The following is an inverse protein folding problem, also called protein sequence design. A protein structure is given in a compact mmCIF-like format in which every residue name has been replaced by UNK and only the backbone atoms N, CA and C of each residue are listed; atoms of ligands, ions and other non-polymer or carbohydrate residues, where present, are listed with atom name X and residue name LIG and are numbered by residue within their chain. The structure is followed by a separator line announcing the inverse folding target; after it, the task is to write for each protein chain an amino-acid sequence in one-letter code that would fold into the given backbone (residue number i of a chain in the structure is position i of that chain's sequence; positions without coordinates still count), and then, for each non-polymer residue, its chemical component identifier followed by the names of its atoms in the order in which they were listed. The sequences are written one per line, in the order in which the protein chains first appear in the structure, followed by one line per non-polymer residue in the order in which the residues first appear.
data_IF_889256098223
#
_entry.id   IF_889256098223
#
_cell.length_a   1.000
_cell.length_b   1.000
_cell.length_c   1.000
_cell.angle_alpha   90.00
_cell.angle_beta   90.00
_cell.angle_gamma   90.00
#
_symmetry.space_group_name_H-M   'P 1'
#
loop_
_entity.id
_entity.type
_entity.pdbx_description
1 polymer ?
#
# COMPACT_ATOMS: atom_id res chain seq x y z
N UNK A 1 6.59 27.37 13.32
CA UNK A 1 5.93 26.32 13.81
C UNK A 1 6.75 25.17 13.57
N UNK A 2 7.54 23.79 14.10
CA UNK A 2 7.71 22.59 13.31
C UNK A 2 6.79 21.61 13.11
N UNK A 3 6.49 21.06 12.25
CA UNK A 3 5.39 20.06 12.06
C UNK A 3 5.47 18.99 12.56
N UNK A 4 4.35 18.21 13.60
CA UNK A 4 4.66 16.90 14.41
C UNK A 4 4.96 15.59 13.07
N UNK A 5 5.94 15.10 13.85
CA UNK A 5 6.15 13.92 12.58
C UNK A 5 4.78 13.02 12.92
N UNK A 6 4.59 12.44 11.81
CA UNK A 6 3.52 11.85 11.20
C UNK A 6 3.31 10.50 12.50
N UNK A 7 2.26 10.04 12.41
CA UNK A 7 2.44 8.68 13.51
C UNK A 7 2.20 7.49 12.18
N UNK A 8 3.05 6.67 12.87
CA UNK A 8 3.04 5.23 12.42
C UNK A 8 3.03 3.87 13.03
N UNK A 9 1.49 3.78 12.71
CA UNK A 9 0.95 2.10 13.66
C UNK A 9 0.68 1.24 13.18
N UNK A 10 1.44 -0.02 13.09
CA UNK A 10 1.23 -1.11 11.89
C UNK A 10 0.03 -1.84 12.22
N UNK A 11 -0.71 -2.19 11.02
CA UNK A 11 -1.94 -2.42 11.58
C UNK A 11 -3.06 -1.38 11.31
N UNK A 12 -2.16 -0.03 11.89
CA UNK A 12 -3.44 1.53 11.61
C UNK A 12 -4.07 1.37 10.31
N UNK A 13 -5.40 1.83 11.08
CA UNK A 13 -6.29 2.39 9.79
C UNK A 13 -5.74 4.15 9.73
N UNK A 14 -5.79 4.53 8.74
CA UNK A 14 -6.03 5.87 8.69
C UNK A 14 -7.05 6.52 7.43
N UNK A 15 -7.56 7.68 7.45
CA UNK A 15 -8.08 8.33 6.90
C UNK A 15 -7.54 8.99 6.22
N UNK A 16 -6.82 8.94 4.84
CA UNK A 16 -5.65 9.67 4.01
C UNK A 16 -6.76 10.94 2.77
N UNK A 17 -6.14 11.97 2.91
CA UNK A 17 -6.67 13.30 1.75
C UNK A 17 -5.60 13.64 1.29
N UNK A 18 -5.89 13.69 -0.05
CA UNK A 18 -4.93 14.21 -1.07
C UNK A 18 -5.19 15.32 -1.82
N UNK A 19 -4.71 16.51 -1.52
CA UNK A 19 -5.47 17.87 -2.59
C UNK A 19 -4.60 17.68 -3.70
N UNK A 20 -4.98 18.17 -4.72
CA UNK A 20 -3.93 18.88 -5.89
C UNK A 20 -3.75 20.57 -5.72
N UNK A 21 -2.93 20.66 -6.11
CA UNK A 21 -2.31 22.20 -6.28
C UNK A 21 -3.44 22.63 -7.53
N UNK A 22 -3.53 23.98 -6.24
CA UNK A 22 -4.47 25.50 -7.01
C UNK A 22 -5.76 24.75 -7.63
N UNK A 23 -6.39 23.88 -6.85
CA UNK A 23 -7.76 22.85 -7.76
C UNK A 23 -8.17 22.55 -8.54
N UNK A 24 -6.52 22.58 -9.60
CA UNK A 24 -6.22 21.48 -10.41
C UNK A 24 -6.89 20.15 -10.60
N UNK A 25 -7.77 19.70 -11.47
CA UNK A 25 -8.08 18.51 -11.62
C UNK A 25 -7.38 17.52 -11.60
N UNK A 26 -7.32 16.80 -10.83
CA UNK A 26 -6.19 15.03 -10.78
C UNK A 26 -6.27 14.19 -11.46
N UNK A 27 -7.66 14.44 -11.87
CA UNK A 27 -8.33 13.18 -12.97
C UNK A 27 -8.80 14.20 -14.48
N UNK A 28 -7.95 13.99 -15.15
CA UNK A 28 -8.80 15.02 -16.56
C UNK A 28 -9.87 14.18 -17.35
N UNK A 29 -9.19 12.80 -17.52
CA UNK A 29 -10.29 11.81 -18.09
C UNK A 29 -10.59 10.26 -17.44
N UNK A 30 -10.81 9.54 -18.25
CA UNK A 30 -11.29 7.79 -17.46
C UNK A 30 -9.97 7.22 -17.33
N UNK A 31 -8.95 7.65 -18.66
CA UNK A 31 -7.39 6.95 -18.71
C UNK A 31 -6.65 7.63 -17.25
N UNK A 32 -6.81 8.36 -16.35
CA UNK A 32 -6.15 8.89 -15.43
C UNK A 32 -6.62 7.93 -14.28
N UNK A 33 -8.19 7.89 -14.25
CA UNK A 33 -8.55 7.44 -13.07
C UNK A 33 -7.89 5.52 -13.07
N UNK A 34 -8.04 4.88 -14.16
CA UNK A 34 -7.34 3.67 -14.12
C UNK A 34 -6.23 3.32 -14.20
N UNK A 35 -4.99 4.39 -14.62
CA UNK A 35 -3.85 4.81 -14.31
C UNK A 35 -3.26 4.80 -12.99
N UNK A 36 -4.66 5.42 -12.17
CA UNK A 36 -4.53 5.83 -10.81
C UNK A 36 -4.31 4.73 -9.79
N UNK A 37 -5.41 3.82 -10.15
CA UNK A 37 -5.85 2.80 -9.68
C UNK A 37 -4.96 1.75 -9.55
N UNK A 38 -4.58 1.20 -10.72
CA UNK A 38 -3.50 0.33 -11.00
C UNK A 38 -2.39 0.67 -10.29
N UNK A 39 -1.82 2.14 -10.09
CA UNK A 39 -0.36 2.13 -9.25
C UNK A 39 -0.74 2.66 -8.28
N UNK A 40 -2.22 2.07 -7.59
CA UNK A 40 -2.81 2.37 -6.21
C UNK A 40 -2.86 0.38 -6.03
N UNK A 41 -3.52 -0.45 -6.69
CA UNK A 41 -3.48 -1.87 -6.43
C UNK A 41 -2.01 -2.30 -6.47
N UNK A 42 -0.85 -2.22 -7.26
CA UNK A 42 0.28 -2.22 -7.09
C UNK A 42 0.92 -1.92 -5.93
N UNK A 43 1.00 -0.73 -5.35
CA UNK A 43 1.55 0.05 -4.11
C UNK A 43 1.13 -1.32 -3.08
N UNK A 44 -0.35 -1.33 -2.78
CA UNK A 44 -1.12 -2.20 -1.92
C UNK A 44 -0.79 -3.48 -1.76
N UNK A 45 -0.30 -4.24 -3.14
CA UNK A 45 0.12 -5.38 -2.73
C UNK A 45 1.39 -5.35 -2.45
N UNK A 46 2.33 -4.59 -2.84
CA UNK A 46 3.87 -4.55 -2.28
C UNK A 46 3.84 -4.02 -0.59
N UNK A 47 3.14 -3.36 -0.51
CA UNK A 47 3.14 -2.88 0.95
C UNK A 47 2.33 -3.45 1.76
N UNK A 48 1.65 -4.91 1.33
CA UNK A 48 0.93 -5.63 2.16
C UNK A 48 -0.58 -4.13 2.77
N UNK A 49 -1.13 -3.34 2.16
CA UNK A 49 -1.91 -2.37 2.87
C UNK A 49 -2.92 -2.95 2.12
N UNK A 50 -4.07 -2.38 2.63
CA UNK A 50 -5.60 -2.53 2.40
C UNK A 50 -5.99 -1.34 2.44
N UNK A 51 -7.15 -1.10 1.20
CA UNK A 51 -8.27 0.12 1.38
C UNK A 51 -9.59 -0.23 1.63
N UNK A 52 -9.37 0.36 2.46
CA UNK A 52 -11.04 -0.22 2.99
C UNK A 52 -12.44 0.61 2.32
N UNK A 53 -12.22 1.76 2.01
CA UNK A 53 -13.18 2.67 1.24
C UNK A 53 -12.56 3.73 0.66
N UNK A 54 -13.15 4.26 -0.64
CA UNK A 54 -12.44 5.64 -1.45
C UNK A 54 -13.85 6.13 -1.76
N UNK A 55 -12.90 7.55 -2.05
CA UNK A 55 -13.93 8.65 -2.99
C UNK A 55 -12.72 9.58 -3.76
N UNK A 56 -13.07 9.28 -5.31
CA UNK A 56 -11.88 10.24 -5.99
C UNK A 56 -12.90 11.48 -6.05
N UNK A 57 -12.40 12.64 -6.19
CA UNK A 57 -13.30 14.10 -6.28
C UNK A 57 -12.52 14.52 -7.61
N UNK A 58 -12.91 15.67 -8.14
CA UNK A 58 -11.95 16.16 -8.64
C UNK A 58 -10.25 16.64 -9.12
N UNK A 59 -10.51 17.42 -7.77
CA UNK A 59 -9.56 17.78 -7.01
C UNK A 59 -8.89 17.38 -5.56
N UNK A 60 -9.62 16.21 -5.06
CA UNK A 60 -8.77 15.35 -3.85
C UNK A 60 -9.35 13.78 -4.02
N UNK A 61 -8.66 13.36 -3.14
CA UNK A 61 -8.42 11.73 -3.48
C UNK A 61 -8.58 11.61 -1.83
N UNK A 62 -9.79 10.61 -1.61
CA UNK A 62 -10.24 10.22 0.35
C UNK A 62 -9.72 8.69 -0.10
N UNK A 63 -8.64 8.81 1.17
CA UNK A 63 -8.95 6.66 1.11
C UNK A 63 -9.04 6.46 2.68
N UNK A 64 -10.06 5.10 3.33
CA UNK A 64 -9.74 4.65 4.32
C UNK A 64 -8.61 2.84 4.23
N UNK A 65 -7.41 3.68 4.48
CA UNK A 65 -6.41 2.62 4.31
C UNK A 65 -5.45 2.51 5.83
N UNK A 66 -5.43 1.33 5.23
CA UNK A 66 -4.69 0.25 6.25
C UNK A 66 -3.59 -0.84 6.04
N UNK A 67 -1.89 0.31 7.02
CA UNK A 67 -1.03 -0.24 6.67
C UNK A 67 -0.43 -1.18 7.45
N UNK A 68 0.56 -1.54 7.06
CA UNK A 68 1.22 -2.88 7.62
C UNK A 68 2.36 -1.96 8.49
N UNK A 69 3.48 -2.95 8.14
CA UNK A 69 5.00 -2.43 8.06
C UNK A 69 5.60 -1.17 7.93
N UNK A 70 4.57 -0.75 6.64
CA UNK A 70 5.51 0.29 5.56
C UNK A 70 4.21 1.49 6.07
N UNK A 71 5.16 3.08 6.44
CA UNK A 71 4.28 3.57 7.04
C UNK A 71 3.66 4.54 5.63
N UNK A 72 2.41 5.02 6.19
CA UNK A 72 1.69 5.46 5.11
C UNK A 72 2.42 6.59 4.19
N UNK A 73 3.14 7.47 4.57
CA UNK A 73 4.11 8.16 4.35
C UNK A 73 4.74 7.79 3.07
N UNK A 74 5.27 6.81 3.43
CA UNK A 74 5.94 5.83 2.34
C UNK A 74 4.65 5.30 0.86
N UNK A 75 4.19 5.17 1.23
CA UNK A 75 3.28 4.84 0.37
C UNK A 75 2.75 5.93 -0.58
N UNK A 76 1.78 7.09 0.40
CA UNK A 76 1.40 8.22 -0.33
C UNK A 76 2.39 8.39 -1.14
N UNK A 77 3.60 9.00 -0.76
CA UNK A 77 4.74 9.63 -1.56
C UNK A 77 5.07 8.82 -2.46
N UNK A 78 5.21 6.86 -2.48
CA UNK A 78 5.50 7.33 -3.79
C UNK A 78 4.48 7.43 -4.75
N UNK A 79 3.15 6.64 -4.88
CA UNK A 79 1.76 6.65 -5.47
C UNK A 79 1.52 7.96 -5.82
N UNK A 80 1.19 9.09 -5.42
CA UNK A 80 2.08 10.58 -5.91
C UNK A 80 2.82 10.41 -6.85
N UNK A 81 4.08 10.35 -6.11
CA UNK A 81 5.00 11.08 -7.64
C UNK A 81 5.34 9.64 -8.67
N UNK A 82 4.55 9.01 -8.34
CA UNK A 82 4.55 8.06 -10.09
C UNK A 82 3.61 8.53 -10.40
N UNK A 83 2.13 8.56 -10.05
CA UNK A 83 1.15 9.36 -10.59
C UNK A 83 1.39 10.86 -11.38
N UNK A 84 1.98 11.33 -10.47
CA UNK A 84 2.08 13.04 -10.95
C UNK A 84 3.06 12.49 -12.31
N UNK A 85 4.32 11.94 -12.44
CA UNK A 85 5.61 11.72 -13.49
C UNK A 85 4.27 11.17 -15.05
N UNK A 86 3.54 9.99 -14.31
CA UNK A 86 2.67 9.56 -15.64
C UNK A 86 1.36 10.79 -16.47
N UNK A 87 1.17 11.38 -15.21
CA UNK A 87 0.08 12.59 -15.91
C UNK A 87 1.25 13.53 -16.74
N UNK A 88 2.43 14.11 -16.31
CA UNK A 88 3.27 15.34 -16.54
C UNK A 88 3.62 14.86 -18.23
N UNK A 89 4.05 13.92 -18.38
CA UNK A 89 4.61 12.38 -19.59
C UNK A 89 3.09 13.26 -20.48
N UNK A 90 1.75 12.90 -20.07
CA UNK A 90 0.69 13.15 -21.25
C UNK A 90 0.67 14.29 -21.16
N UNK A 91 0.43 15.11 -20.48
CA UNK A 91 0.09 16.42 -20.62
C UNK A 91 1.22 17.44 -21.04
N UNK A 92 2.29 17.31 -21.38
CA UNK A 92 3.33 18.26 -21.59
C UNK A 92 3.91 19.01 -21.15
N UNK A 93 2.91 19.17 -19.42
CA UNK A 93 3.00 20.34 -18.52
C UNK A 93 4.21 20.08 -17.54
N UNK A 94 4.70 20.76 -16.63
CA UNK A 94 6.09 20.73 -15.30
C UNK A 94 4.76 21.44 -14.29
N UNK A 95 5.23 20.95 -13.01
CA UNK A 95 4.14 21.85 -11.89
C UNK A 95 4.24 20.55 -11.12
N UNK A 96 3.83 20.90 -9.83
CA UNK A 96 2.81 20.37 -8.95
C UNK A 96 1.86 20.17 -8.96
N UNK A 97 1.43 18.84 -9.43
CA UNK A 97 -0.10 18.33 -9.43
C UNK A 97 -1.07 18.17 -7.97
N UNK A 98 -0.04 18.02 -7.25
CA UNK A 98 -0.56 17.97 -5.85
C UNK A 98 0.34 18.70 -4.69
N UNK A 99 -0.65 19.18 -3.94
CA UNK A 99 -0.45 20.18 -2.60
C UNK A 99 0.34 19.71 -1.86
N UNK A 100 1.60 20.17 -1.04
CA UNK A 100 2.79 19.89 -0.44
C UNK A 100 2.96 18.61 0.04
N UNK A 101 1.52 18.05 0.96
CA UNK A 101 1.50 16.68 1.68
C UNK A 101 -0.20 16.70 1.76
N UNK A 102 -0.01 15.19 1.42
CA UNK A 102 -1.49 14.50 1.88
C UNK A 102 -2.01 14.74 3.77
N UNK A 103 -3.16 14.91 3.62
CA UNK A 103 -3.44 15.01 5.38
C UNK A 103 -3.68 13.33 5.61
N UNK A 104 -3.15 12.56 6.66
CA UNK A 104 -3.16 11.14 7.19
C UNK A 104 -3.69 11.57 8.94
N UNK A 105 -4.82 10.77 8.99
CA UNK A 105 -5.86 10.69 10.26
C UNK A 105 -5.81 9.12 10.61
N UNK A 106 -5.04 9.18 12.06
CA UNK A 106 -5.15 7.45 11.93
C UNK A 106 -5.84 7.65 13.02
N UNK A 107 -7.08 6.76 12.58
CA UNK A 107 -8.51 6.11 13.13
C UNK A 107 -8.70 4.86 14.24
N UNK A 108 -9.03 5.35 15.47
CA UNK A 108 -9.55 3.91 16.30
C UNK A 108 -10.35 2.78 15.09
N UNK A 109 -10.24 1.75 14.80
CA UNK A 109 -11.63 1.11 13.61
C UNK A 109 -12.25 0.75 14.06
N UNK A 110 -12.54 0.65 15.40
CA UNK A 110 -13.36 -0.12 16.16
C UNK A 110 -14.83 0.52 16.45
N UNK A 111 -14.33 1.80 16.79
CA UNK A 111 -15.24 3.10 16.89
C UNK A 111 -15.94 3.64 15.45
N UNK A 112 -14.30 4.46 14.32
CA UNK A 112 -14.57 5.31 13.85
C UNK A 112 -14.68 4.54 11.64
N UNK A 113 -14.54 3.23 11.74
CA UNK A 113 -14.14 2.69 10.19
C UNK A 113 -15.39 2.77 9.56
N UNK A 114 -16.78 2.56 10.18
CA UNK A 114 -17.73 2.01 9.60
C UNK A 114 -18.07 3.61 9.57
N UNK A 115 -18.03 4.73 10.32
CA UNK A 115 -18.05 6.05 10.17
C UNK A 115 -17.66 6.23 8.86
N UNK A 116 -16.21 6.39 9.06
CA UNK A 116 -15.07 6.82 7.79
C UNK A 116 -15.73 6.07 6.25
N UNK A 117 -16.11 4.96 6.62
CA UNK A 117 -16.56 4.31 5.29
C UNK A 117 -17.91 5.05 4.93
N UNK A 118 -18.80 5.66 5.76
CA UNK A 118 -19.89 6.32 5.42
C UNK A 118 -19.56 7.40 5.15
N UNK A 119 -18.77 8.32 5.95
CA UNK A 119 -18.41 10.07 5.36
C UNK A 119 -18.15 9.97 4.00
N UNK A 120 -16.88 8.77 3.63
CA UNK A 120 -16.27 9.23 2.39
C UNK A 120 -17.43 8.99 1.14
N UNK A 121 -18.49 8.25 1.34
CA UNK A 121 -19.49 7.38 0.71
C UNK A 121 -20.79 8.53 -0.12
N UNK A 122 -21.02 9.49 1.65
CA UNK A 122 -21.64 10.66 1.04
C UNK A 122 -20.62 12.05 1.11
N UNK A 123 -19.70 12.21 0.64
CA UNK A 123 -18.57 13.20 -0.14
C UNK A 123 -19.60 13.71 -1.40
N UNK A 124 -20.03 12.82 -2.40
CA UNK A 124 -20.43 13.27 -3.58
C UNK A 124 -22.17 13.63 -3.51
N UNK A 125 -22.73 13.18 -2.25
CA UNK A 125 -23.72 14.21 -1.88
C UNK A 125 -23.77 15.15 -1.36
N UNK A 126 -22.41 15.62 -0.22
CA UNK A 126 -22.32 16.47 0.22
C UNK A 126 -21.93 17.80 -0.75
N UNK A 127 -21.16 17.53 -1.72
CA UNK A 127 -20.81 18.50 -2.84
C UNK A 127 -21.86 18.70 -3.62
N UNK A 128 -22.72 18.09 -3.19
CA UNK A 128 -23.70 18.33 -4.17
C UNK A 128 -23.61 17.25 -5.70
N UNK A 129 -22.78 16.58 -6.11
CA UNK A 129 -22.22 16.13 -7.41
C UNK A 129 -23.35 15.38 -7.87
N UNK A 130 -24.44 14.22 -6.84
CA UNK A 130 -25.48 13.13 -7.17
C UNK A 130 -26.45 13.39 -5.96
N UNK A 131 -27.78 13.13 -5.68
CA UNK A 131 -28.51 13.00 -5.03
C UNK A 131 -28.58 11.22 -4.24
N UNK A 132 -28.09 10.51 -4.76
CA UNK A 132 -27.66 9.20 -4.20
C UNK A 132 -26.44 8.98 -4.52
N UNK A 133 -26.01 8.54 -3.11
CA UNK A 133 -24.36 7.82 -3.37
C UNK A 133 -23.95 6.77 -4.04
N UNK A 134 -25.21 6.14 -4.60
CA UNK A 134 -24.76 5.03 -5.41
C UNK A 134 -24.82 5.44 -7.22
N UNK A 135 -25.56 6.56 -7.24
CA UNK A 135 -25.03 7.18 -8.44
C UNK A 135 -23.66 7.78 -8.92
N UNK A 136 -23.04 8.03 -7.85
CA UNK A 136 -21.57 8.09 -7.96
C UNK A 136 -20.35 7.35 -7.98
N UNK A 137 -20.16 6.94 -9.27
CA UNK A 137 -19.48 5.71 -9.60
C UNK A 137 -17.92 5.36 -9.59
N UNK A 138 -17.49 6.91 -8.77
CA UNK A 138 -15.80 7.00 -8.47
C UNK A 138 -15.73 7.19 -7.29
N UNK A 139 -16.78 6.02 -6.68
CA UNK A 139 -16.48 6.08 -4.93
C UNK A 139 -16.24 4.09 -4.59
N UNK A 140 -16.14 3.76 -3.82
CA UNK A 140 -15.97 2.22 -3.14
C UNK A 140 -17.73 2.08 -2.93
N UNK A 141 -18.60 2.87 -2.73
CA UNK A 141 -20.29 2.24 -2.37
C UNK A 141 -20.64 1.32 -3.00
N UNK A 142 -20.70 1.31 -4.59
CA UNK A 142 -21.26 0.79 -5.36
C UNK A 142 -20.52 -0.90 -4.74
N UNK A 143 -19.04 -0.76 -4.41
CA UNK A 143 -18.76 -2.51 -4.37
C UNK A 143 -19.20 -2.88 -2.66
N UNK A 144 -19.75 -1.94 -1.83
CA UNK A 144 -20.46 -2.24 -0.64
C UNK A 144 -21.55 -2.65 -0.95
N UNK A 145 -22.54 -2.21 -1.95
CA UNK A 145 -23.78 -2.84 -2.21
C UNK A 145 -23.93 -4.03 -2.52
N UNK A 146 -22.54 -4.52 -3.52
CA UNK A 146 -22.53 -5.67 -3.92
C UNK A 146 -22.54 -5.62 -5.37
N UNK A 147 -22.93 -4.37 -5.76
CA UNK A 147 -23.34 -3.76 -7.52
C UNK A 147 -21.87 -4.06 -8.17
N UNK A 148 -20.44 -4.08 -7.71
CA UNK A 148 -19.07 -4.11 -8.69
C UNK A 148 -18.48 -4.74 -7.77
N UNK A 149 -17.25 -4.98 -8.41
CA UNK A 149 -16.40 -5.81 -7.63
C UNK A 149 -15.28 -5.36 -7.89
N UNK A 150 -13.87 -4.51 -6.85
CA UNK A 150 -12.96 -4.24 -6.85
C UNK A 150 -12.04 -4.79 -6.50
N UNK A 151 -11.00 -5.61 -7.14
CA UNK A 151 -10.10 -6.84 -6.57
C UNK A 151 -8.76 -6.41 -5.88
N UNK A 152 -8.30 -4.63 -5.47
CA UNK A 152 -7.65 -4.35 -4.77
C UNK A 152 -8.46 -3.55 -3.62
N UNK A 153 -9.82 -3.86 -3.02
CA UNK A 153 -10.67 -3.02 -2.27
C UNK A 153 -11.15 -4.33 -1.15
N UNK A 154 -11.28 -3.61 -0.27
CA UNK A 154 -11.16 -4.80 1.44
C UNK A 154 -12.22 -4.07 1.84
N UNK A 155 -13.60 -4.75 1.49
CA UNK A 155 -15.20 -4.83 1.99
C UNK A 155 -15.65 -5.66 2.76
N UNK A 156 -15.15 -6.76 2.93
CA UNK A 156 -15.10 -7.54 4.01
C UNK A 156 -14.82 -7.13 5.52
N UNK A 157 -13.76 -6.66 5.90
CA UNK A 157 -13.68 -6.04 7.29
C UNK A 157 -15.04 -5.76 7.65
N UNK A 158 -15.44 -4.60 7.40
CA UNK A 158 -16.30 -3.53 7.51
C UNK A 158 -17.71 -3.74 7.38
N UNK A 159 -17.63 -4.74 6.64
CA UNK A 159 -19.08 -5.55 6.25
C UNK A 159 -19.07 -6.64 7.41
N UNK A 160 -18.63 -7.30 7.54
CA UNK A 160 -18.45 -8.29 9.36
C UNK A 160 -18.91 -7.78 10.30
N UNK A 161 -18.57 -6.45 10.31
CA UNK A 161 -18.58 -5.26 11.43
C UNK A 161 -20.17 -5.65 11.77
N UNK A 162 -21.09 -5.30 10.44
CA UNK A 162 -22.63 -4.93 10.26
C UNK A 162 -23.42 -6.25 10.72
N UNK A 163 -22.69 -7.44 10.06
CA UNK A 163 -23.13 -8.78 10.04
C UNK A 163 -22.37 -9.65 9.96
N UNK A 164 -22.74 -11.48 10.02
CA UNK A 164 -21.82 -12.27 9.48
C UNK A 164 -22.49 -12.72 8.26
N UNK A 165 -23.47 -12.77 7.43
CA UNK A 165 -23.61 -13.03 6.50
C UNK A 165 -23.97 -12.00 5.96
N UNK A 166 -23.12 -12.48 4.35
CA UNK A 166 -23.32 -10.98 3.39
C UNK A 166 -23.99 -10.08 3.00
N UNK A 167 -25.29 -10.55 3.08
CA UNK A 167 -26.75 -10.55 2.54
C UNK A 167 -27.27 -9.46 3.77
N UNK A 168 -26.86 -10.03 4.84
CA UNK A 168 -27.21 -9.30 6.01
C UNK A 168 -26.95 -7.87 6.12
N UNK A 169 -25.44 -8.03 6.24
CA UNK A 169 -24.07 -7.20 6.32
C UNK A 169 -24.71 -6.14 5.02
N UNK A 170 -24.85 -6.07 4.12
CA UNK A 170 -25.57 -5.55 2.39
C UNK A 170 -26.90 -4.68 3.02
N UNK A 171 -27.58 -5.25 3.49
CA UNK A 171 -29.00 -4.82 4.24
C UNK A 171 -28.12 -3.52 5.11
N UNK A 172 -27.59 -4.28 6.24
CA UNK A 172 -27.40 -3.07 7.30
C UNK A 172 -26.32 -2.20 7.00
N UNK A 173 -25.74 -1.99 5.84
CA UNK A 173 -24.67 -1.33 5.57
C UNK A 173 -25.96 -0.16 4.67
N UNK A 174 -26.76 -0.58 3.81
CA UNK A 174 -27.75 0.20 3.15
C UNK A 174 -28.26 1.21 4.34
N UNK A 175 -29.34 0.64 5.58
CA UNK A 175 -29.36 1.61 6.89
C UNK A 175 -28.41 2.67 6.97
N UNK A 176 -27.75 2.10 7.15
CA UNK A 176 -26.06 3.13 8.15
C UNK A 176 -26.14 4.46 7.09
N UNK A 177 -26.09 3.87 5.79
CA UNK A 177 -26.08 5.48 4.77
C UNK A 177 -27.23 6.09 4.93
N UNK A 178 -28.51 5.93 5.37
CA UNK A 178 -29.88 6.84 5.71
C UNK A 178 -29.60 6.93 7.05
N UNK A 179 -29.36 6.75 7.84
CA UNK A 179 -28.89 7.40 9.76
C UNK A 179 -28.53 8.93 8.96
N UNK A 180 -29.20 9.71 10.29
CA UNK A 180 -29.27 10.77 9.74
C UNK A 180 -27.25 10.86 10.54
N UNK A 181 -26.21 11.68 10.21
CA UNK A 181 -25.05 12.07 10.53
C UNK A 181 -25.13 12.57 11.95
N UNK A 182 -24.42 12.46 13.06
CA UNK A 182 -24.03 13.22 13.79
C UNK A 182 -23.35 14.34 13.32
N UNK A 183 -23.99 15.62 14.45
CA UNK A 183 -23.67 16.94 13.58
C UNK A 183 -22.52 17.48 13.61
N UNK A 184 -21.61 16.41 14.28
CA UNK A 184 -19.97 17.02 14.04
C UNK A 184 -19.51 15.71 13.51
N UNK A 185 -19.86 14.57 12.75
CA UNK A 185 -18.80 13.70 12.27
C UNK A 185 -18.05 13.95 11.48
N UNK A 186 -18.40 14.93 10.67
CA UNK A 186 -17.79 15.57 9.15
C UNK A 186 -16.32 16.26 9.62
N UNK A 187 -16.82 17.02 10.74
CA UNK A 187 -15.68 17.74 12.13
C UNK A 187 -14.49 16.88 12.41
N UNK A 188 -14.69 15.73 12.89
CA UNK A 188 -14.29 14.42 13.73
C UNK A 188 -12.77 14.01 12.78
N UNK A 189 -13.61 14.39 11.14
CA UNK A 189 -12.61 13.09 10.39
C UNK A 189 -11.55 14.46 9.65
N UNK A 190 -11.86 15.70 9.66
CA UNK A 190 -10.91 16.88 9.50
C UNK A 190 -10.08 17.37 10.64
N UNK A 191 -10.37 17.08 11.90
CA UNK A 191 -10.12 18.09 13.23
C UNK A 191 -8.95 16.69 13.76
N UNK A 192 -9.39 15.80 14.27
CA UNK A 192 -8.97 14.59 14.99
C UNK A 192 -9.33 14.88 16.12
N UNK A 193 -8.88 14.72 17.33
CA UNK A 193 -9.17 14.33 18.78
C UNK A 193 -8.64 16.10 18.96
N UNK A 194 -8.54 16.33 20.30
CA UNK A 194 -8.36 18.12 20.78
C UNK A 194 -6.95 17.89 21.29
N UNK A 195 -6.63 16.58 21.94
CA UNK A 195 -5.45 16.68 22.46
C UNK A 195 -4.81 15.88 21.42
N UNK A 196 -4.70 15.04 20.24
CA UNK A 196 -4.10 15.18 19.33
C UNK A 196 -4.55 15.23 17.63
N UNK A 197 -4.53 16.12 16.93
CA UNK A 197 -5.39 15.96 15.70
C UNK A 197 -5.29 15.41 14.71
N UNK A 198 -3.54 14.58 15.06
CA UNK A 198 -3.39 12.99 13.88
C UNK A 198 -4.21 11.61 13.92
N UNK A 199 -4.95 11.37 15.39
CA UNK A 199 -5.33 10.82 15.95
C UNK A 199 -7.21 10.81 16.03
N UNK A 200 -7.93 9.88 15.96
CA UNK A 200 -9.60 9.72 16.37
C UNK A 200 -9.86 8.10 16.91
N UNK A 201 -10.13 8.71 18.27
CA UNK A 201 -10.07 7.48 19.30
C UNK A 201 -10.12 8.32 20.43
N UNK A 202 -10.85 7.20 21.26
CA UNK A 202 -11.46 7.36 22.97
C UNK A 202 -9.50 7.46 23.64
N UNK A 203 -9.50 8.10 24.53
CA UNK A 203 -8.41 8.11 25.99
C UNK A 203 -7.64 6.80 25.56
N UNK A 204 -8.33 5.78 25.85
CA UNK A 204 -7.54 4.51 25.77
C UNK A 204 -6.82 4.17 24.21
N UNK A 205 -7.45 4.07 23.61
CA UNK A 205 -6.94 3.71 22.14
C UNK A 205 -5.59 5.07 21.92
N UNK A 206 -5.41 5.56 22.23
CA UNK A 206 -4.57 6.90 22.15
C UNK A 206 -3.49 6.74 23.33
N UNK A 207 -3.73 5.56 24.65
CA UNK A 207 -2.73 5.09 25.63
C UNK A 207 -1.91 4.40 24.94
N UNK A 208 -2.65 3.63 23.95
CA UNK A 208 -2.06 2.29 23.40
C UNK A 208 -1.42 2.39 22.21
N UNK A 209 -1.55 3.69 21.30
CA UNK A 209 -0.70 4.27 20.34
C UNK A 209 0.88 3.67 20.46
N UNK A 210 1.55 4.56 21.59
CA UNK A 210 2.72 4.40 22.08
C UNK A 210 2.95 3.09 22.25
N UNK A 211 2.32 2.20 22.25
CA UNK A 211 2.65 0.66 22.33
C UNK A 211 2.90 0.22 21.02
N UNK A 212 1.90 0.45 19.85
CA UNK A 212 2.04 0.44 18.81
C UNK A 212 3.01 0.63 17.87
N UNK A 213 3.53 1.83 18.28
CA UNK A 213 4.22 2.28 17.78
C UNK A 213 5.69 2.00 17.14
N UNK A 214 5.65 1.17 16.47
CA UNK A 214 6.96 0.92 15.93
C UNK A 214 7.94 1.97 15.01
N UNK A 215 9.14 1.91 15.66
CA UNK A 215 9.81 3.18 14.52
C UNK A 215 10.20 1.85 13.52
N UNK A 216 9.50 2.65 12.32
CA UNK A 216 9.97 1.84 11.65
C UNK A 216 11.66 1.61 11.13
N UNK A 217 12.40 1.03 11.65
CA UNK A 217 13.82 0.69 11.26
C UNK A 217 13.82 -0.86 10.07
N UNK A 218 14.10 -0.60 9.19
CA UNK A 218 14.34 -1.93 8.27
C UNK A 218 14.73 -2.80 9.22
N UNK A 219 14.70 -4.01 9.10
CA UNK A 219 15.38 -5.13 9.94
C UNK A 219 17.04 -4.96 8.99
N UNK A 220 17.35 -4.38 7.99
CA UNK A 220 18.67 -4.41 7.54
C UNK A 220 18.84 -2.72 7.64
N UNK A 221 20.01 -3.34 8.24
CA UNK A 221 21.73 -2.08 8.01
C UNK A 221 21.69 -1.48 6.63
N UNK A 222 22.36 -0.21 6.43
CA UNK A 222 22.66 -0.29 4.96
C UNK A 222 23.88 -0.86 4.59
N UNK A 223 24.74 -1.23 5.62
CA UNK A 223 25.60 -2.19 5.34
C UNK A 223 25.46 -3.55 5.22
N UNK A 224 24.04 -4.13 5.21
CA UNK A 224 23.86 -5.45 5.01
C UNK A 224 23.33 -5.21 3.58
N UNK A 225 22.76 -4.10 3.03
CA UNK A 225 22.53 -3.45 1.99
C UNK A 225 23.34 -3.89 0.49
N UNK A 226 24.54 -3.01 1.30
CA UNK A 226 25.86 -3.00 0.70
C UNK A 226 26.33 -4.62 0.53
N UNK A 227 26.37 -5.23 1.24
CA UNK A 227 27.27 -6.52 1.41
C UNK A 227 26.03 -7.52 0.29
N UNK A 228 24.88 -7.50 0.81
CA UNK A 228 24.11 -8.30 -0.41
C UNK A 228 24.27 -8.05 -1.56
N UNK A 229 24.26 -6.50 -1.86
CA UNK A 229 24.08 -6.17 -3.53
C UNK A 229 25.83 -6.77 -3.92
N UNK A 230 26.72 -6.30 -3.24
CA UNK A 230 27.97 -6.54 -3.66
C UNK A 230 28.22 -8.44 -4.03
N UNK A 231 27.62 -9.07 -3.09
CA UNK A 231 27.79 -10.40 -3.10
C UNK A 231 26.80 -11.16 -4.86
N UNK A 232 25.39 -10.32 -4.64
CA UNK A 232 25.00 -10.21 -5.84
C UNK A 232 25.61 -10.06 -7.19
N UNK A 233 26.55 -8.87 -7.34
CA UNK A 233 26.77 -8.82 -8.42
C UNK A 233 28.55 -8.89 -8.50
N UNK A 234 28.59 -9.97 -7.69
CA UNK A 234 30.59 -10.17 -7.45
C UNK A 234 30.92 -9.11 -7.58
N UNK A 235 30.71 -8.22 -6.57
CA UNK A 235 31.92 -6.95 -6.10
C UNK A 235 32.39 -6.94 -5.09
N UNK A 236 33.39 -6.62 -4.81
CA UNK A 236 33.82 -6.24 -3.58
C UNK A 236 33.21 -5.03 -2.64
N UNK A 237 33.14 -5.22 -1.66
CA UNK A 237 32.37 -4.20 -1.23
C UNK A 237 33.98 -3.12 -0.74
N UNK A 238 34.86 -3.16 -0.46
CA UNK A 238 36.10 -1.97 -0.89
C UNK A 238 36.04 -1.20 -2.28
N UNK A 239 35.79 -1.96 -3.18
CA UNK A 239 35.51 -1.60 -4.58
C UNK A 239 34.51 -0.56 -4.78
N UNK A 240 32.89 -0.88 -4.07
CA UNK A 240 31.94 -0.17 -4.37
C UNK A 240 32.03 1.46 -3.24
N UNK A 241 33.05 1.06 -2.22
CA UNK A 241 33.34 2.40 -1.63
C UNK A 241 34.16 3.19 -2.04
N UNK A 242 35.13 2.42 -2.90
CA UNK A 242 36.13 3.25 -3.73
C UNK A 242 35.75 4.50 -3.97
N UNK A 243 36.23 5.33 -5.34
CA UNK A 243 35.95 6.05 -5.69
C UNK A 243 36.21 5.79 -7.20
N UNK A 244 36.36 4.59 -7.29
CA UNK A 244 36.45 4.06 -8.94
C UNK A 244 34.71 4.54 -9.42
N UNK A 245 34.77 4.43 -11.60
CA UNK A 245 34.13 5.21 -11.71
C UNK A 245 33.63 3.79 -12.71
N UNK A 246 34.16 3.01 -12.67
CA UNK A 246 33.72 1.64 -13.11
C UNK A 246 32.54 1.69 -13.76
N UNK A 247 32.02 0.92 -14.45
CA UNK A 247 30.07 0.69 -15.06
C UNK A 247 29.67 -0.22 -14.10
N UNK A 248 30.40 -1.20 -13.47
CA UNK A 248 29.91 -2.09 -12.71
C UNK A 248 29.37 -1.72 -11.39
N UNK A 249 30.52 -0.63 -10.91
CA UNK A 249 30.18 -0.46 -9.67
C UNK A 249 29.29 1.33 -9.76
N UNK A 250 29.13 1.05 -10.77
CA UNK A 250 28.28 2.56 -10.74
C UNK A 250 26.72 1.95 -10.83
N UNK A 251 26.55 0.68 -11.36
CA UNK A 251 25.43 -0.44 -11.48
C UNK A 251 25.03 -0.19 -10.25
N UNK A 252 25.95 -1.16 -9.23
CA UNK A 252 26.05 -1.45 -8.22
C UNK A 252 25.41 -0.29 -6.66
N UNK A 253 26.29 0.59 -6.72
CA UNK A 253 25.55 1.68 -6.07
C UNK A 253 24.24 2.67 -6.10
N UNK A 254 23.84 2.48 -7.53
CA UNK A 254 22.46 2.69 -8.27
C UNK A 254 21.63 1.58 -7.50
N UNK A 255 21.62 0.13 -7.24
CA UNK A 255 21.12 -0.86 -6.66
C UNK A 255 20.94 -0.60 -4.69
N UNK A 256 22.29 -0.06 -4.45
CA UNK A 256 22.56 0.01 -3.36
C UNK A 256 21.17 0.85 -2.54
N UNK A 257 21.68 2.41 -3.48
CA UNK A 257 20.83 3.24 -3.32
C UNK A 257 19.19 3.22 -3.44
N UNK A 258 18.88 2.80 -4.62
CA UNK A 258 17.57 1.78 -4.68
C UNK A 258 17.03 1.15 -4.00
N UNK A 259 17.21 0.15 -3.21
CA UNK A 259 16.95 -0.94 -2.05
C UNK A 259 16.93 -0.34 -0.58
N UNK A 260 18.24 0.16 -0.32
CA UNK A 260 18.06 1.18 0.75
C UNK A 260 17.14 2.08 0.78
N UNK A 261 16.95 3.19 -0.06
CA UNK A 261 15.35 4.13 -0.24
C UNK A 261 14.56 3.46 -0.02
N UNK A 262 13.60 2.53 -1.32
CA UNK A 262 12.80 1.66 -1.41
C UNK A 262 12.39 1.07 -0.12
N UNK A 263 13.23 0.37 0.07
CA UNK A 263 13.08 -0.65 2.21
C UNK A 263 13.12 0.35 2.82
N UNK A 264 13.21 1.66 2.48
CA UNK A 264 13.43 2.34 4.17
C UNK A 264 14.91 2.18 4.87
N UNK A 265 15.84 1.82 4.67
CA UNK A 265 16.69 1.36 5.68
C UNK A 265 17.92 2.61 5.30
N UNK A 266 17.62 3.66 4.95
CA UNK A 266 18.47 4.60 4.58
C UNK A 266 17.80 5.84 3.92
N UNK A 267 17.90 6.88 3.99
CA UNK A 267 17.54 8.23 3.39
C UNK A 267 18.88 8.22 2.18
N UNK A 268 18.51 8.96 0.90
CA UNK A 268 19.50 9.29 0.07
C UNK A 268 20.45 10.33 0.22
N UNK A 269 20.61 10.37 1.19
CA UNK A 269 21.59 12.03 2.01
C UNK A 269 22.31 10.69 2.62
N UNK A 270 21.69 10.05 3.28
CA UNK A 270 22.46 9.05 4.46
C UNK A 270 23.12 7.65 3.79
N UNK A 271 23.04 7.53 1.91
CA UNK A 271 23.41 6.51 1.46
C UNK A 271 24.55 6.98 0.44
N UNK A 272 24.27 8.64 0.46
CA UNK A 272 25.39 9.57 -0.24
C UNK A 272 26.64 9.49 0.24
N UNK A 273 26.46 9.97 1.69
CA UNK A 273 27.46 10.11 2.77
C UNK A 273 28.15 8.58 2.80
N UNK A 274 27.39 7.65 3.09
CA UNK A 274 28.09 6.31 3.20
C UNK A 274 28.89 6.03 1.70
N UNK A 275 28.60 6.38 1.19
CA UNK A 275 29.46 5.82 -0.66
C UNK A 275 30.20 6.83 -0.88
N UNK A 276 30.53 8.16 0.26
CA UNK A 276 31.33 9.29 -0.53
C UNK A 276 31.04 9.71 -1.78
N UNK A 277 29.68 9.95 -2.25
CA UNK A 277 29.02 10.41 -3.41
C UNK A 277 28.21 11.49 -3.19
N UNK A 278 27.51 12.18 -4.55
CA UNK A 278 27.01 13.29 -4.87
C UNK A 278 25.44 12.36 -4.54
N UNK A 279 24.15 13.16 -3.77
CA UNK A 279 23.23 12.39 -3.99
C UNK A 279 22.27 12.82 -5.12
N UNK A 280 22.73 13.78 -6.07
CA UNK A 280 22.15 13.70 -7.35
C UNK A 280 22.99 12.68 -8.39
N UNK A 281 24.23 12.44 -8.10
CA UNK A 281 24.68 11.44 -8.98
C UNK A 281 24.14 10.01 -9.01
N UNK A 282 24.18 9.78 -7.33
CA UNK A 282 23.19 8.76 -6.92
C UNK A 282 21.61 8.32 -7.61
N UNK A 283 20.95 9.31 -7.54
CA UNK A 283 19.35 9.31 -8.46
C UNK A 283 19.52 9.17 -9.89
N UNK A 284 20.62 9.65 -10.36
CA UNK A 284 20.41 9.90 -12.03
C UNK A 284 20.70 8.55 -12.41
N UNK A 285 22.25 7.82 -11.14
CA UNK A 285 22.40 6.86 -11.64
C UNK A 285 21.02 5.39 -11.32
N UNK A 286 20.23 5.78 -10.53
CA UNK A 286 19.30 4.63 -9.96
C UNK A 286 18.33 5.00 -11.13
N UNK A 287 18.13 6.31 -11.86
CA UNK A 287 17.04 6.29 -13.37
C UNK A 287 17.49 5.74 -14.35
N UNK A 288 19.02 6.27 -14.42
CA UNK A 288 19.31 5.33 -15.55
C UNK A 288 19.50 4.01 -15.55
N UNK A 289 19.97 3.28 -14.47
CA UNK A 289 19.86 1.98 -14.60
C UNK A 289 18.56 1.25 -14.87
N UNK A 290 18.12 1.80 -13.95
CA UNK A 290 16.66 1.10 -13.77
C UNK A 290 15.70 1.05 -15.37
N UNK A 291 15.85 2.15 -16.36
CA UNK A 291 15.81 2.14 -17.45
C UNK A 291 16.50 1.06 -18.46
N UNK A 292 18.10 0.92 -18.15
CA UNK A 292 18.76 0.22 -18.76
C UNK A 292 18.72 -1.17 -18.21
N UNK A 293 18.43 -1.88 -17.15
CA UNK A 293 18.60 -3.50 -16.46
C UNK A 293 17.59 -2.99 -15.63
N UNK A 294 15.71 -3.14 -16.26
CA UNK A 294 14.69 -2.89 -15.13
C UNK A 294 15.02 -4.43 -14.24
N UNK A 295 15.09 -5.75 -14.57
CA UNK A 295 15.31 -7.23 -14.39
C UNK A 295 15.60 -6.55 -12.76
N UNK A 296 16.78 -6.23 -12.67
CA UNK A 296 17.97 -5.86 -10.93
C UNK A 296 17.19 -4.96 -10.24
N UNK A 297 16.17 -4.51 -10.73
CA UNK A 297 15.26 -3.23 -9.46
C UNK A 297 13.64 -3.87 -9.36
N UNK A 298 14.20 -4.63 -9.02
CA UNK A 298 12.81 -5.54 -8.14
C UNK A 298 13.28 -6.10 -7.04
N UNK A 299 12.38 -5.68 -6.15
CA UNK A 299 12.70 -5.79 -4.25
C UNK A 299 12.31 -7.53 -4.40
N UNK A 300 11.54 -8.41 -4.86
CA UNK A 300 12.23 -10.11 -4.58
C UNK A 300 13.55 -10.62 -5.25
N UNK A 301 14.41 -9.08 -6.07
CA UNK A 301 15.48 -9.99 -6.09
C UNK A 301 16.70 -10.17 -5.75
N UNK A 302 16.38 -9.26 -4.06
CA UNK A 302 17.61 -10.16 -3.32
C UNK A 302 16.70 -11.05 -2.43
N UNK A 303 16.89 -11.64 -1.67
CA UNK A 303 16.29 -12.84 -0.78
C UNK A 303 16.10 -12.00 0.71
N UNK A 304 14.79 -12.11 1.43
CA UNK A 304 14.89 -11.99 2.51
C UNK A 304 15.42 -13.05 3.46
N UNK A 305 16.44 -12.32 3.80
CA UNK A 305 17.97 -12.61 5.10
C UNK A 305 17.16 -12.53 6.23
N UNK A 306 16.29 -13.08 6.41
CA UNK A 306 15.98 -12.96 7.59
C UNK A 306 17.27 -13.22 8.56
N UNK A 307 17.06 -12.82 10.20
CA UNK A 307 18.64 -12.87 11.11
C UNK A 307 18.81 -13.91 10.72
N UNK A 308 20.68 -14.09 10.06
CA UNK A 308 21.15 -15.22 9.81
C UNK A 308 21.87 -15.89 11.54
N UNK A 309 20.71 -16.92 11.71
CA UNK A 309 21.10 -17.76 13.06
C UNK A 309 23.01 -17.64 12.94
N UNK A 310 23.52 -16.79 13.98
CA UNK A 310 25.42 -16.85 13.99
C UNK A 310 25.52 -18.96 14.15
N UNK A 311 26.59 -19.12 12.63
CA UNK A 311 26.88 -19.87 13.38
C UNK A 311 27.17 -20.47 15.08
N UNK A 312 26.52 -21.31 15.54
CA UNK A 312 26.68 -22.18 16.85
C UNK A 312 28.34 -22.63 16.48
N UNK A 313 28.50 -22.30 17.44
CA UNK A 313 30.70 -22.85 17.75
C UNK A 313 30.01 -24.27 17.75
N UNK A 314 30.91 -24.98 17.55
CA UNK A 314 30.43 -26.65 18.10
C UNK A 314 30.87 -26.99 19.20
N UNK A 315 30.06 -27.21 19.87
CA UNK A 315 29.89 -27.47 21.47
C UNK A 315 30.43 -28.56 21.70
N UNK A 316 31.53 -28.68 22.35
CA UNK A 316 32.40 -29.89 22.93
C UNK A 316 31.43 -31.59 23.57
N UNK A 317 31.96 -32.27 22.65
CA UNK A 317 30.70 -33.58 23.04
C UNK A 317 31.05 -34.27 24.50
N UNK A 318 30.23 -34.16 25.36
CA UNK A 318 30.30 -34.97 26.87
C UNK A 318 29.58 -36.65 26.17
N UNK A 319 30.24 -37.45 26.97
CA UNK A 319 29.59 -38.77 27.03
C UNK A 319 29.10 -39.33 28.14
N UNK A 320 28.11 -40.18 27.52
CA UNK A 320 27.54 -41.16 28.44
C UNK A 320 26.51 -41.19 28.94
N UNK A 321 25.57 -41.60 28.43
CA UNK A 321 24.93 -43.09 29.09
C UNK A 321 24.02 -43.98 28.13
N UNK A 322 23.81 -45.21 27.50
CA UNK A 322 23.30 -45.85 27.15
C UNK A 322 22.07 -46.80 27.84
N UNK A 323 21.41 -47.02 27.64
CA UNK A 323 20.50 -48.51 27.62
C UNK A 323 18.98 -48.29 26.54
N UNK A 324 19.23 -49.44 25.72
CA UNK A 324 18.08 -50.40 25.68
C UNK A 324 17.41 -50.69 25.98
N UNK A 325 16.43 -50.84 25.03
CA UNK A 325 15.59 -52.52 24.36
C UNK A 325 14.53 -51.70 22.81
N UNK A 326 14.22 -52.46 21.90
CA UNK A 326 13.69 -53.64 21.43
C UNK A 326 12.47 -53.17 21.15
N UNK A 327 12.59 -53.38 19.82
CA UNK A 327 11.49 -53.90 18.39
C UNK A 327 10.28 -54.61 19.24
N UNK A 328 8.93 -54.95 18.77
CA UNK A 328 9.21 -55.30 17.21
C UNK A 328 7.52 -54.83 16.46
N UNK A 329 7.37 -54.75 15.25
CA UNK A 329 6.79 -55.45 14.12
C UNK A 329 5.27 -55.71 14.18
N UNK A 330 4.68 -54.94 13.52
CA UNK A 330 3.61 -55.67 12.05
C UNK A 330 2.48 -54.52 11.85
N UNK A 331 2.69 -54.45 10.26
CA UNK A 331 1.97 -54.75 9.61
C UNK A 331 0.92 -54.59 9.08
N UNK A 332 0.38 -54.21 8.27
CA UNK A 332 -0.76 -54.31 7.40
C UNK A 332 -0.46 -53.47 5.81
N UNK A 333 -0.47 -53.83 4.81
CA UNK A 333 -0.41 -52.91 3.58
C UNK A 333 -1.90 -52.83 2.82
N UNK A 334 -2.20 -52.11 1.91
CA UNK A 334 -2.94 -51.07 1.67
C UNK A 334 -4.27 -51.46 0.53
N UNK A 335 -5.11 -50.59 0.95
CA UNK A 335 -6.49 -50.71 -0.38
C UNK A 335 -5.98 -49.53 -1.12
N UNK A 336 -5.65 -49.69 -2.74
CA UNK A 336 -6.18 -48.94 -3.47
C UNK A 336 -7.51 -48.64 -3.95
N UNK A 337 -8.18 -47.90 -4.29
CA UNK A 337 -9.28 -47.31 -5.02
C UNK A 337 -9.25 -46.30 -5.63
N UNK A 338 -9.48 -47.13 -7.13
CA UNK A 338 -9.62 -46.31 -8.35
C UNK A 338 -10.16 -45.04 -8.58
N UNK A 339 -9.47 -44.15 -9.12
CA UNK A 339 -10.23 -42.41 -10.17
C UNK A 339 -11.29 -43.36 -11.84
N UNK A 340 -11.77 -42.80 -11.76
CA UNK A 340 -12.46 -42.24 -13.70
C UNK A 340 -12.39 -41.40 -13.60
N UNK A 341 -11.45 -41.26 -15.12
CA UNK A 341 -11.46 -40.41 -16.19
C UNK A 341 -12.37 -40.54 -16.42
N UNK A 342 -13.18 -39.19 -16.87
CA UNK A 342 -14.15 -38.85 -17.66
C UNK A 342 -14.06 -37.62 -18.73
N UNK A 343 -13.24 -37.75 -19.77
CA UNK A 343 -13.48 -36.86 -20.82
C UNK A 343 -14.50 -36.09 -21.56
N UNK A 344 -14.12 -35.03 -22.17
CA UNK A 344 -15.07 -34.35 -22.88
C UNK A 344 -16.43 -33.62 -22.81
N UNK A 345 -16.65 -32.74 -22.68
CA UNK A 345 -17.58 -31.67 -23.70
C UNK A 345 -16.88 -30.44 -23.62
N UNK A 346 -16.51 -29.65 -25.34
CA UNK A 346 -16.47 -28.35 -25.32
C UNK A 346 -17.74 -28.28 -25.94
N UNK A 347 -18.60 -27.16 -25.63
CA UNK A 347 -19.57 -26.11 -26.58
C UNK A 347 -19.71 -25.19 -25.94
N UNK A 348 -19.43 -23.83 -26.99
CA UNK A 348 -19.25 -22.57 -26.86
C UNK A 348 -20.62 -22.29 -26.61
N UNK A 349 -20.55 -20.98 -25.68
CA UNK A 349 -21.56 -19.60 -26.00
C UNK A 349 -20.66 -18.25 -26.10
N UNK A 350 -20.42 -17.79 -26.91
CA UNK A 350 -19.76 -16.50 -27.22
C UNK A 350 -20.89 -15.37 -26.82
N UNK A 351 -20.53 -14.66 -25.85
CA UNK A 351 -22.00 -13.65 -25.61
C UNK A 351 -21.49 -12.57 -25.51
N UNK A 352 -21.93 -11.78 -26.66
CA UNK A 352 -21.49 -10.49 -26.98
C UNK A 352 -21.59 -9.49 -25.81
N UNK A 353 -20.33 -8.60 -25.59
CA UNK A 353 -21.02 -7.33 -24.89
C UNK A 353 -21.54 -6.25 -25.75
N UNK A 354 -22.56 -5.70 -25.10
CA UNK A 354 -23.08 -4.88 -25.64
C UNK A 354 -22.35 -3.20 -24.96
N UNK A 355 -22.00 -2.57 -26.26
CA UNK A 355 -21.24 -1.17 -25.45
C UNK A 355 -21.96 -0.42 -24.81
N UNK A 356 -21.75 0.29 -23.56
CA UNK A 356 -22.88 1.11 -22.43
C UNK A 356 -22.55 2.34 -23.67
N UNK A 357 -23.33 3.38 -22.86
CA UNK A 357 -23.73 4.36 -23.63
C UNK A 357 -23.30 5.46 -23.15
N UNK A 358 -22.43 5.99 -24.40
CA UNK A 358 -21.60 7.17 -24.56
C UNK A 358 -22.06 8.73 -23.24
N UNK A 359 -21.18 9.01 -22.16
CA UNK A 359 -22.16 10.50 -21.64
C UNK A 359 -21.71 11.48 -22.34
N UNK A 360 -22.41 11.65 -23.10
CA UNK A 360 -22.51 13.23 -24.06
C UNK A 360 -23.25 13.80 -22.97
N UNK A 361 -22.73 14.98 -21.87
CA UNK A 361 -23.62 15.83 -21.01
C UNK A 361 -22.26 16.66 -20.88
N UNK A 362 -22.07 17.80 -21.98
CA UNK A 362 -21.21 18.86 -21.66
C UNK A 362 -21.46 19.52 -20.13
N UNK A 363 -20.56 19.23 -19.55
CA UNK A 363 -20.54 20.47 -18.09
C UNK A 363 -20.28 22.10 -18.61
N UNK A 364 -21.82 23.09 -18.41
CA UNK A 364 -21.11 24.11 -18.49
C UNK A 364 -21.33 25.26 -17.27
N UNK A 365 -19.97 25.91 -17.05
CA UNK A 365 -19.88 26.39 -15.49
C UNK A 365 -20.67 27.29 -15.32
N UNK A 366 -21.94 27.76 -14.44
CA UNK A 366 -22.15 28.94 -14.28
C UNK A 366 -21.14 29.67 -13.40
N UNK A 367 -21.34 30.74 -14.20
CA UNK A 367 -20.77 32.29 -13.49
C UNK A 367 -21.19 32.90 -11.75
#
# INVERSE_FOLDING_TARGET
MSRRSRLHVPGGVYYVVQRSNARQPIFTDAADYAIFEQLLATMLARCRARVHAFCWEVDAIHLALQVTDMPVGRLMQRLSSQYARRVHRRQGNGGHLFQQRYHSLLIDPDAYLLKLIRYLHLIPVRSGAVRDPSDYGLSSQRAYLGMTQIPWLTTSVALRMLAQRPEQARYAYRRLMFEAPAADEGAHFERGCDEDPRVLGDRQFMADIPRHMRVYRSSYSLDQVIDTVSCTLGVERSEVLSRSRQRRLSLARALITWYATERGVATLAEVARRLERDPSTLFVGVERYRTLRPELFNLTALPDTGPLLRPTSPGVPTPGNAVSSAVPMSGVVPTTVDVPSVEETAHAAATVATPAPALSGAWVPRR
#
